data_IF_794163121321
#
_entry.id   IF_794163121321
#
_cell.length_a   1.000
_cell.length_b   1.000
_cell.length_c   1.000
_cell.angle_alpha   90.00
_cell.angle_beta   90.00
_cell.angle_gamma   90.00
#
_symmetry.space_group_name_H-M   'P 1'
#
loop_
_entity.id
_entity.type
_entity.pdbx_description
1 polymer ?
#
# COMPACT_ATOMS: atom_id res chain seq x y z
N UNK A 1 -28.25 31.31 5.06
CA UNK A 1 -27.09 31.09 4.82
C UNK A 1 -26.15 30.09 5.84
N UNK A 2 -25.90 29.02 4.54
CA UNK A 2 -25.17 28.10 4.83
C UNK A 2 -23.58 27.84 5.46
N UNK A 3 -23.46 27.17 6.42
CA UNK A 3 -22.20 26.74 7.19
C UNK A 3 -21.91 25.83 6.64
N UNK A 4 -20.81 25.58 5.72
CA UNK A 4 -20.20 24.20 5.58
C UNK A 4 -19.22 23.75 6.68
N UNK A 5 -19.89 23.13 6.78
CA UNK A 5 -19.12 21.36 8.02
C UNK A 5 -18.66 20.62 7.32
N UNK A 6 -17.41 20.32 6.92
CA UNK A 6 -17.20 18.98 6.23
C UNK A 6 -16.51 18.24 7.09
N UNK A 7 -17.66 17.04 7.61
CA UNK A 7 -16.96 15.96 8.36
C UNK A 7 -15.79 15.53 8.15
N UNK A 8 -14.56 15.40 8.92
CA UNK A 8 -13.28 14.88 8.62
C UNK A 8 -13.72 13.26 9.03
N UNK A 9 -14.19 12.52 8.20
CA UNK A 9 -14.20 10.76 8.49
C UNK A 9 -12.99 10.50 8.59
N UNK A 10 -12.58 9.97 9.55
CA UNK A 10 -11.35 9.23 9.74
C UNK A 10 -10.85 8.01 8.93
N UNK A 11 -9.58 8.30 8.30
CA UNK A 11 -9.18 7.22 7.68
C UNK A 11 -9.12 5.37 8.16
N UNK A 12 -8.80 5.54 9.59
CA UNK A 12 -8.80 4.49 10.26
C UNK A 12 -10.18 3.09 10.31
N UNK A 13 -11.94 4.02 10.23
CA UNK A 13 -12.50 3.56 10.19
C UNK A 13 -12.89 2.67 9.18
N UNK A 14 -12.44 3.02 8.06
CA UNK A 14 -12.57 2.44 6.17
C UNK A 14 -11.77 0.88 6.14
N UNK A 15 -10.74 0.79 7.33
CA UNK A 15 -10.01 -0.25 7.02
C UNK A 15 -10.76 -1.50 7.44
N UNK A 16 -11.50 -1.45 8.68
CA UNK A 16 -12.09 -2.48 9.29
C UNK A 16 -13.58 -2.64 8.51
N UNK A 17 -14.18 -2.21 7.76
CA UNK A 17 -15.11 -1.82 7.00
C UNK A 17 -15.36 -2.73 5.74
N UNK A 18 -13.79 -2.32 5.30
CA UNK A 18 -13.56 -3.22 3.59
C UNK A 18 -13.22 -5.14 3.87
N UNK A 19 -13.17 -5.86 5.13
CA UNK A 19 -12.61 -6.70 5.14
C UNK A 19 -13.99 -7.66 5.21
N UNK A 20 -15.22 -6.89 5.71
CA UNK A 20 -16.56 -7.55 5.07
C UNK A 20 -17.18 -7.63 3.56
N UNK A 21 -16.98 -6.17 3.20
CA UNK A 21 -17.19 -6.38 1.66
C UNK A 21 -16.79 -7.36 0.67
N UNK A 22 -15.36 -7.25 0.98
CA UNK A 22 -14.47 -7.73 -0.16
C UNK A 22 -14.94 -9.26 -0.01
N UNK A 23 -15.48 -9.99 0.68
CA UNK A 23 -16.25 -11.60 0.38
C UNK A 23 -17.23 -11.48 -0.37
N UNK A 24 -18.35 -10.48 -0.21
CA UNK A 24 -19.16 -10.37 -0.93
C UNK A 24 -18.65 -9.67 -2.68
N UNK A 25 -17.67 -8.55 -2.93
CA UNK A 25 -17.18 -8.36 -4.15
C UNK A 25 -16.87 -9.25 -5.22
N UNK A 26 -15.83 -10.61 -3.98
CA UNK A 26 -15.85 -11.63 -5.42
C UNK A 26 -16.94 -12.67 -5.67
N UNK A 27 -18.26 -11.77 -5.33
CA UNK A 27 -19.71 -12.76 -5.60
C UNK A 27 -20.39 -11.64 -6.17
N UNK A 28 -20.64 -10.18 -6.49
CA UNK A 28 -21.68 -9.40 -7.08
C UNK A 28 -22.33 -9.42 -8.40
N UNK A 29 -22.72 -10.38 -8.41
CA UNK A 29 -24.09 -9.88 -9.50
C UNK A 29 -24.26 -8.37 -8.87
N UNK A 30 -25.20 -8.08 -9.93
CA UNK A 30 -25.39 -6.99 -9.32
C UNK A 30 -26.57 -6.73 -8.63
N UNK A 31 -26.70 -6.54 -6.92
CA UNK A 31 -27.94 -5.59 -6.51
C UNK A 31 -27.94 -4.76 -5.84
N UNK A 32 -28.87 -3.77 -7.10
CA UNK A 32 -29.24 -2.28 -6.98
C UNK A 32 -30.29 -2.66 -6.34
N UNK A 33 -30.74 -1.63 -5.51
CA UNK A 33 -32.09 -1.72 -4.14
C UNK A 33 -31.18 -2.47 -3.04
N UNK A 34 -31.58 -1.44 -2.02
CA UNK A 34 -31.78 -1.57 -0.16
C UNK A 34 -31.17 -0.58 0.25
N UNK A 35 -31.64 0.60 -0.32
CA UNK A 35 -31.58 2.12 0.38
C UNK A 35 -32.37 2.10 0.79
N UNK A 36 -33.22 2.01 2.29
CA UNK A 36 -34.35 2.53 2.88
C UNK A 36 -34.25 1.66 4.54
N UNK A 37 -34.63 2.39 4.93
CA UNK A 37 -34.86 1.92 6.47
C UNK A 37 -33.74 1.77 6.96
N UNK A 38 -32.88 2.97 8.12
CA UNK A 38 -32.62 2.72 9.03
C UNK A 38 -32.22 4.09 9.68
N UNK A 39 -33.01 5.42 9.46
CA UNK A 39 -32.73 6.57 10.03
C UNK A 39 -34.06 6.39 10.75
N UNK A 40 -33.53 7.36 11.88
CA UNK A 40 -34.83 7.93 13.09
C UNK A 40 -34.40 7.29 14.33
N UNK A 41 -34.50 7.68 15.41
CA UNK A 41 -34.14 7.63 17.01
C UNK A 41 -33.29 6.88 17.58
N UNK A 42 -31.90 7.61 18.60
CA UNK A 42 -32.44 7.79 20.04
C UNK A 42 -31.12 8.57 19.78
N UNK A 43 -32.00 10.06 20.97
CA UNK A 43 -31.28 10.82 21.67
C UNK A 43 -30.92 10.37 22.82
N UNK A 44 -29.89 10.95 23.22
CA UNK A 44 -29.44 11.22 25.05
C UNK A 44 -28.78 10.38 25.66
N UNK A 45 -27.58 9.57 26.13
CA UNK A 45 -27.64 9.75 27.78
C UNK A 45 -25.59 10.12 27.73
N UNK A 46 -25.90 11.62 27.81
CA UNK A 46 -24.71 11.89 29.00
C UNK A 46 -25.02 12.32 29.74
N UNK A 47 -24.27 11.71 31.51
CA UNK A 47 -23.97 11.99 32.59
C UNK A 47 -22.98 10.79 33.12
N UNK A 48 -21.54 11.12 33.58
CA UNK A 48 -21.42 11.47 34.81
C UNK A 48 -20.45 10.10 34.92
N UNK A 49 -18.56 10.26 34.65
CA UNK A 49 -17.97 9.65 35.97
C UNK A 49 -16.71 10.72 35.48
N UNK A 50 -16.69 11.17 36.70
CA UNK A 50 -14.88 12.40 37.12
C UNK A 50 -14.10 11.40 37.32
N UNK A 51 -12.65 11.83 37.54
CA UNK A 51 -11.49 11.29 38.17
C UNK A 51 -10.80 9.95 37.62
N UNK A 52 -9.93 10.09 36.89
CA UNK A 52 -8.25 10.09 37.50
C UNK A 52 -6.96 10.29 36.28
N UNK A 53 -6.78 11.37 36.40
CA UNK A 53 -5.58 11.57 35.68
C UNK A 53 -4.36 10.19 36.45
N UNK A 54 -4.29 9.28 35.48
CA UNK A 54 -2.94 7.99 35.66
C UNK A 54 -2.34 8.11 34.74
N UNK A 55 -1.02 8.99 35.60
CA UNK A 55 -0.09 7.99 34.88
C UNK A 55 0.27 6.76 34.41
N UNK A 56 0.27 6.51 33.32
CA UNK A 56 0.33 4.96 32.97
C UNK A 56 1.79 4.30 33.21
N UNK A 57 2.15 3.93 34.15
CA UNK A 57 2.93 2.92 33.94
C UNK A 57 2.93 1.87 33.79
N UNK A 58 3.46 1.30 32.46
CA UNK A 58 4.20 0.45 32.25
C UNK A 58 5.21 -0.81 31.78
N UNK A 59 5.13 -1.81 32.40
CA UNK A 59 6.42 -2.64 32.52
C UNK A 59 6.72 -3.43 30.96
N UNK A 60 7.91 -3.58 30.70
CA UNK A 60 8.33 -4.26 29.79
C UNK A 60 8.60 -3.77 28.39
N UNK A 61 10.11 -4.39 28.12
CA UNK A 61 10.92 -4.52 27.32
C UNK A 61 10.75 -3.24 26.10
N UNK A 62 12.36 -3.15 25.93
CA UNK A 62 12.62 -1.51 25.50
C UNK A 62 12.49 -1.30 23.98
N UNK A 63 11.27 -2.07 23.16
CA UNK A 63 11.35 -1.68 21.50
C UNK A 63 9.70 -1.12 21.94
N UNK A 64 8.69 -2.14 22.58
CA UNK A 64 7.27 -1.43 22.45
C UNK A 64 7.28 0.06 23.26
N UNK A 65 7.60 0.38 24.11
CA UNK A 65 8.06 1.45 25.17
C UNK A 65 8.71 2.75 23.95
N UNK A 66 9.66 2.26 23.06
CA UNK A 66 10.07 2.91 22.55
C UNK A 66 8.98 3.83 21.37
N UNK A 67 8.31 2.62 20.84
CA UNK A 67 7.64 3.04 19.64
C UNK A 67 6.05 3.92 20.11
N UNK A 68 5.63 3.38 21.30
CA UNK A 68 4.63 4.72 21.84
C UNK A 68 4.96 5.61 22.39
N UNK A 69 6.65 6.11 22.57
CA UNK A 69 6.93 7.20 23.08
C UNK A 69 7.40 7.62 22.18
N UNK A 70 7.60 7.56 20.70
CA UNK A 70 7.65 8.02 19.56
C UNK A 70 5.80 8.75 19.10
N UNK A 71 4.97 7.89 19.51
CA UNK A 71 3.67 7.95 18.92
C UNK A 71 2.92 9.29 19.49
N UNK A 72 3.10 9.15 21.30
CA UNK A 72 2.86 10.24 21.99
C UNK A 72 3.66 11.58 21.61
N UNK A 73 5.09 11.17 21.41
CA UNK A 73 5.82 12.57 21.06
C UNK A 73 4.87 13.65 19.59
N UNK A 74 4.95 12.35 18.81
CA UNK A 74 3.85 13.01 17.59
C UNK A 74 2.91 13.68 18.12
N UNK A 75 2.09 13.07 18.88
CA UNK A 75 0.83 13.97 18.88
C UNK A 75 0.94 15.23 19.92
N UNK A 76 1.79 14.98 21.13
CA UNK A 76 1.99 15.80 21.53
C UNK A 76 2.32 17.38 21.10
N UNK A 77 3.33 17.32 19.90
CA UNK A 77 3.58 18.07 19.45
C UNK A 77 2.57 19.13 18.48
N UNK A 78 1.30 18.69 18.10
CA UNK A 78 0.20 19.46 18.10
C UNK A 78 -0.25 20.17 18.69
N UNK A 79 0.14 19.44 20.32
CA UNK A 79 -0.82 20.58 21.58
C UNK A 79 -0.63 21.90 21.66
N UNK A 80 -0.53 22.14 23.17
CA UNK A 80 0.02 23.04 23.32
C UNK A 80 1.31 23.54 23.20
N UNK A 81 1.54 25.07 23.07
CA UNK A 81 3.32 25.11 23.18
C UNK A 81 4.31 24.11 24.41
N UNK A 82 3.62 24.17 25.85
CA UNK A 82 4.25 23.42 26.58
C UNK A 82 4.28 21.84 25.65
N UNK A 83 3.58 21.13 25.44
CA UNK A 83 3.50 19.95 25.27
C UNK A 83 4.04 20.12 23.91
N UNK A 84 4.06 20.55 22.62
CA UNK A 84 5.55 20.90 21.79
C UNK A 84 6.77 20.86 22.38
N UNK A 85 6.88 21.28 23.23
CA UNK A 85 8.31 21.73 23.88
C UNK A 85 8.92 20.54 24.40
N UNK A 86 7.81 20.27 25.05
CA UNK A 86 7.95 18.44 26.01
C UNK A 86 8.25 17.28 24.58
N UNK A 87 7.46 17.29 23.88
CA UNK A 87 7.65 15.90 23.00
C UNK A 87 8.93 16.27 22.01
N UNK A 88 9.15 17.79 21.56
CA UNK A 88 10.65 18.01 21.25
C UNK A 88 12.11 17.37 21.96
N UNK A 89 12.05 18.10 23.27
CA UNK A 89 12.94 17.24 24.38
C UNK A 89 12.61 16.07 24.23
N UNK A 90 12.17 15.59 24.10
CA UNK A 90 11.43 13.66 24.24
C UNK A 90 12.22 12.89 23.15
N UNK A 91 11.85 13.37 22.24
CA UNK A 91 12.58 13.20 20.93
C UNK A 91 14.41 13.28 20.32
N UNK A 92 14.49 14.46 21.13
CA UNK A 92 15.56 14.96 21.10
C UNK A 92 16.68 14.09 21.93
N UNK A 93 16.32 13.63 23.56
CA UNK A 93 17.26 12.45 24.12
C UNK A 93 16.84 11.64 23.79
N UNK A 94 15.93 10.99 23.21
CA UNK A 94 15.72 9.57 22.30
C UNK A 94 16.92 9.62 21.17
N UNK A 95 17.10 10.51 20.22
CA UNK A 95 17.87 10.11 18.76
C UNK A 95 19.45 10.20 19.44
N UNK A 96 19.65 10.54 20.38
CA UNK A 96 21.06 10.58 21.28
C UNK A 96 21.76 9.45 20.93
N UNK A 97 21.63 8.29 20.67
CA UNK A 97 22.33 7.17 19.95
C UNK A 97 22.16 6.98 18.78
N UNK A 98 23.24 6.46 18.35
CA UNK A 98 23.22 6.13 16.71
C UNK A 98 22.96 4.62 16.14
N UNK A 99 22.07 4.25 17.50
CA UNK A 99 22.02 2.78 16.98
C UNK A 99 20.41 3.09 16.51
N UNK A 100 20.11 1.97 15.40
CA UNK A 100 19.35 1.76 14.38
C UNK A 100 18.16 2.02 14.93
N UNK A 101 17.66 1.05 15.93
CA UNK A 101 16.37 1.08 16.48
C UNK A 101 15.79 2.55 17.14
N UNK A 102 16.78 3.61 17.06
CA UNK A 102 16.37 4.92 17.27
C UNK A 102 16.93 5.75 16.55
N UNK A 103 16.60 5.17 14.87
CA UNK A 103 16.79 5.82 13.52
C UNK A 103 15.81 6.59 13.37
N UNK A 104 14.15 5.82 13.69
CA UNK A 104 12.84 6.44 13.37
C UNK A 104 13.10 7.74 14.56
N UNK A 105 13.61 7.88 15.99
CA UNK A 105 12.84 9.04 16.64
C UNK A 105 14.24 10.38 15.88
N UNK A 106 15.09 9.84 15.47
CA UNK A 106 15.52 11.22 14.57
C UNK A 106 15.03 11.52 13.29
N UNK A 107 14.66 10.15 12.76
CA UNK A 107 13.53 10.85 11.55
C UNK A 107 12.42 12.14 12.00
N UNK A 108 11.52 11.46 13.12
CA UNK A 108 10.43 11.75 12.95
C UNK A 108 10.30 13.46 13.95
N UNK A 109 11.53 13.11 14.57
CA UNK A 109 12.26 14.75 15.02
C UNK A 109 12.93 15.57 13.91
N UNK A 110 13.54 15.15 12.87
CA UNK A 110 13.80 16.25 11.71
C UNK A 110 12.16 16.28 11.17
N UNK A 111 11.30 15.33 11.01
CA UNK A 111 10.13 15.81 10.52
C UNK A 111 9.08 17.01 10.47
N UNK A 112 9.08 17.22 12.42
CA UNK A 112 8.63 17.76 13.03
C UNK A 112 9.13 18.98 12.97
N UNK A 113 10.51 19.04 13.03
CA UNK A 113 11.31 19.89 12.56
C UNK A 113 11.34 20.94 11.54
N UNK A 114 10.82 20.18 10.49
CA UNK A 114 10.74 20.56 8.70
C UNK A 114 9.11 21.40 8.81
N UNK A 115 8.78 20.62 9.43
CA UNK A 115 7.12 21.24 9.34
C UNK A 115 6.97 22.80 10.18
N UNK A 116 7.77 23.06 11.55
CA UNK A 116 8.19 24.14 11.61
C UNK A 116 9.43 25.26 11.03
N UNK A 117 9.66 24.79 10.23
CA UNK A 117 10.59 25.70 8.93
C UNK A 117 11.79 25.80 9.33
N UNK A 118 11.58 24.88 10.28
CA UNK A 118 13.57 24.48 11.21
C UNK A 118 14.60 23.87 10.23
N UNK A 119 14.54 23.83 8.90
CA UNK A 119 15.46 23.10 8.44
C UNK A 119 16.92 22.80 8.94
N UNK A 120 17.84 23.72 9.12
CA UNK A 120 18.79 23.66 9.57
C UNK A 120 18.98 22.67 10.48
N UNK A 121 18.15 22.43 11.42
CA UNK A 121 18.21 21.38 12.71
C UNK A 121 17.29 20.51 12.18
N UNK A 122 16.82 20.26 11.52
CA UNK A 122 15.83 19.06 10.44
C UNK A 122 17.09 18.54 9.95
N UNK A 123 17.78 19.03 9.42
CA UNK A 123 18.69 18.82 8.45
C UNK A 123 20.20 17.51 9.37
N UNK A 124 20.03 18.04 10.55
CA UNK A 124 21.00 17.36 11.53
C UNK A 124 20.51 15.90 11.45
N UNK A 125 18.90 16.35 12.02
CA UNK A 125 18.62 14.47 12.58
C UNK A 125 18.39 13.93 11.61
N UNK A 126 17.80 14.61 10.64
CA UNK A 126 17.71 13.51 9.05
C UNK A 126 18.91 12.82 8.82
N UNK A 127 20.09 13.50 8.90
CA UNK A 127 21.03 12.89 8.50
C UNK A 127 21.76 11.73 9.88
N UNK A 128 21.48 12.01 10.97
CA UNK A 128 21.44 11.15 11.73
C UNK A 128 20.56 9.86 11.99
N UNK A 129 19.52 10.21 11.18
CA UNK A 129 18.23 8.86 11.07
C UNK A 129 19.48 7.94 9.71
N UNK A 130 19.52 8.51 8.87
CA UNK A 130 20.37 7.96 7.82
C UNK A 130 21.89 6.98 8.08
N UNK A 131 22.54 7.85 8.83
CA UNK A 131 23.75 7.18 9.36
C UNK A 131 23.52 6.08 10.43
N UNK A 132 22.29 6.29 10.71
CA UNK A 132 21.51 5.08 11.75
C UNK A 132 21.93 4.10 11.28
N UNK A 133 20.81 4.01 10.28
CA UNK A 133 20.34 2.53 9.16
C UNK A 133 20.44 3.32 7.87
N UNK A 134 21.83 3.31 7.08
CA UNK A 134 21.73 3.56 5.88
C UNK A 134 21.29 2.96 4.53
N UNK A 135 20.25 2.08 5.03
CA UNK A 135 19.97 1.02 3.54
C UNK A 135 18.36 1.32 4.03
N UNK A 136 17.75 2.14 4.62
CA UNK A 136 16.37 2.27 4.61
C UNK A 136 15.92 3.83 3.66
N UNK A 137 15.42 3.36 3.07
CA UNK A 137 14.93 5.02 1.80
C UNK A 137 13.94 5.65 2.62
N UNK A 138 13.49 5.63 3.85
CA UNK A 138 12.76 6.42 4.62
C UNK A 138 13.74 7.60 4.80
N UNK A 139 14.82 7.24 5.59
CA UNK A 139 15.88 8.18 5.66
C UNK A 139 16.49 8.96 4.95
N UNK A 140 17.29 8.31 4.02
CA UNK A 140 17.69 9.11 2.99
C UNK A 140 16.73 10.03 2.03
N UNK A 141 15.45 9.60 1.80
CA UNK A 141 14.19 10.39 1.44
C UNK A 141 14.29 11.91 2.32
N UNK A 142 13.57 11.51 3.63
CA UNK A 142 14.08 12.64 4.39
C UNK A 142 15.09 13.33 4.58
N UNK A 143 16.39 13.19 4.42
CA UNK A 143 17.85 14.01 3.98
C UNK A 143 17.10 15.17 2.87
N UNK A 144 17.26 13.72 1.48
CA UNK A 144 16.78 14.67 0.73
C UNK A 144 15.49 15.91 0.53
N UNK A 145 14.53 15.48 1.39
CA UNK A 145 13.64 17.14 1.36
C UNK A 145 13.98 17.58 2.30
N UNK A 146 14.70 17.60 3.08
CA UNK A 146 15.34 18.63 4.18
C UNK A 146 16.21 19.46 3.16
N UNK A 147 17.30 18.74 2.43
CA UNK A 147 18.02 19.27 1.91
C UNK A 147 17.71 20.20 1.20
N UNK A 148 16.39 19.77 0.34
CA UNK A 148 16.03 20.25 -1.06
C UNK A 148 15.37 22.13 -0.70
N UNK A 149 14.42 22.19 0.58
CA UNK A 149 14.14 23.36 0.97
C UNK A 149 15.09 24.15 1.64
N UNK A 150 16.47 23.49 2.50
CA UNK A 150 17.02 24.74 3.10
C UNK A 150 18.39 25.00 1.38
N UNK A 151 18.33 24.54 0.01
CA UNK A 151 19.09 25.14 -0.52
C UNK A 151 18.37 25.82 -1.50
N UNK A 152 16.94 25.25 -1.68
CA UNK A 152 16.16 26.34 -2.73
C UNK A 152 15.28 27.60 -2.37
N UNK A 153 14.70 27.26 -1.12
CA UNK A 153 14.13 28.09 -0.14
C UNK A 153 14.86 28.95 0.64
N UNK A 154 16.16 28.82 1.27
CA UNK A 154 16.87 29.44 2.36
C UNK A 154 18.35 30.04 1.56
N UNK A 155 18.67 29.19 0.68
CA UNK A 155 20.01 29.58 -0.33
C UNK A 155 20.98 29.08 0.42
N UNK A 156 20.97 28.22 1.31
CA UNK A 156 22.30 27.67 2.18
C UNK A 156 22.86 26.19 1.18
N UNK A 157 24.07 26.96 1.28
CA UNK A 157 24.87 25.85 0.70
C UNK A 157 25.61 24.67 1.46
N UNK A 158 24.53 23.18 1.14
CA UNK A 158 24.89 21.93 1.28
C UNK A 158 25.90 21.25 1.35
N UNK A 159 26.34 20.79 2.05
CA UNK A 159 27.53 20.00 2.11
C UNK A 159 27.04 17.90 1.61
N UNK A 160 25.92 18.47 0.40
CA UNK A 160 25.45 17.20 -0.13
C UNK A 160 26.32 16.82 -1.43
N UNK A 161 26.09 15.26 -1.22
CA UNK A 161 26.98 14.84 -2.60
C UNK A 161 26.74 15.73 -3.84
N UNK A 162 27.65 15.45 -4.86
CA UNK A 162 27.50 15.72 -6.28
C UNK A 162 26.63 15.57 -7.10
N UNK A 163 25.86 14.30 -6.91
CA UNK A 163 24.82 13.72 -7.12
C UNK A 163 23.42 14.84 -6.70
N UNK A 164 23.06 14.88 -5.74
CA UNK A 164 22.06 16.03 -5.03
C UNK A 164 22.02 16.82 -5.31
N UNK A 165 23.11 17.73 -5.46
CA UNK A 165 23.52 18.70 -6.00
C UNK A 165 22.89 19.07 -7.62
N UNK A 166 23.53 18.28 -8.60
CA UNK A 166 22.58 18.15 -9.78
C UNK A 166 21.83 18.08 -9.66
N UNK A 167 21.17 17.01 -9.07
CA UNK A 167 19.18 17.33 -9.15
C UNK A 167 18.80 18.01 -9.02
N UNK A 168 19.20 19.27 -7.50
CA UNK A 168 18.53 20.38 -7.05
C UNK A 168 18.68 21.45 -7.76
N UNK A 169 19.63 21.52 -8.58
CA UNK A 169 20.07 22.51 -9.53
C UNK A 169 18.93 22.46 -10.87
N UNK A 170 19.18 21.09 -11.47
CA UNK A 170 17.97 20.32 -12.48
C UNK A 170 16.62 21.05 -11.74
N UNK A 171 15.95 20.71 -10.71
CA UNK A 171 14.73 21.21 -10.31
C UNK A 171 14.72 23.01 -9.99
N UNK A 172 15.71 23.15 -9.44
CA UNK A 172 15.67 24.78 -9.59
C UNK A 172 15.48 25.38 -11.20
N UNK A 173 16.08 24.93 -12.20
CA UNK A 173 16.48 25.35 -13.28
C UNK A 173 15.19 25.22 -13.94
N UNK A 174 14.63 23.66 -14.11
CA UNK A 174 13.41 23.30 -14.46
C UNK A 174 12.27 24.85 -13.88
N UNK A 175 12.08 25.33 -12.50
CA UNK A 175 11.40 25.51 -12.50
C UNK A 175 11.22 27.11 -12.50
N UNK A 176 12.65 27.63 -13.10
CA UNK A 176 12.88 29.08 -13.67
C UNK A 176 12.66 29.16 -14.91
N UNK A 177 12.40 27.91 -15.30
CA UNK A 177 12.14 27.70 -17.22
C UNK A 177 13.58 27.81 -17.82
N UNK A 178 14.48 27.17 -17.60
CA UNK A 178 16.11 27.32 -18.18
C UNK A 178 16.41 26.09 -18.95
N UNK A 179 15.67 25.57 -19.77
CA UNK A 179 15.68 24.35 -20.31
C UNK A 179 16.95 23.77 -20.39
N UNK A 180 18.04 24.60 -20.71
CA UNK A 180 19.70 24.35 -21.33
C UNK A 180 20.03 23.92 -20.59
N UNK A 181 19.75 24.52 -19.13
CA UNK A 181 20.61 24.54 -18.19
C UNK A 181 20.05 23.38 -17.19
N UNK A 182 19.00 23.03 -17.59
CA UNK A 182 18.41 21.92 -16.57
C UNK A 182 19.24 20.60 -17.68
N UNK A 183 18.91 20.40 -18.98
CA UNK A 183 19.28 19.17 -19.90
C UNK A 183 20.83 19.43 -19.38
N UNK A 184 21.80 19.93 -19.07
CA UNK A 184 22.73 19.80 -18.96
C UNK A 184 22.77 18.65 -17.30
N UNK A 185 22.53 19.20 -16.54
CA UNK A 185 22.26 18.21 -15.36
C UNK A 185 21.61 16.70 -15.60
N UNK A 186 20.42 16.91 -16.35
CA UNK A 186 19.75 15.98 -16.60
C UNK A 186 20.45 14.90 -17.84
N UNK A 187 21.08 14.94 -18.42
CA UNK A 187 22.09 14.29 -18.76
C UNK A 187 23.37 13.48 -18.49
N UNK A 188 24.19 14.12 -17.08
CA UNK A 188 24.76 13.66 -15.79
C UNK A 188 23.98 12.70 -15.50
N UNK A 189 22.88 13.33 -14.81
CA UNK A 189 22.45 12.16 -14.15
C UNK A 189 21.45 11.00 -14.88
N UNK A 190 21.32 10.81 -15.72
CA UNK A 190 21.18 9.75 -16.83
C UNK A 190 22.37 8.90 -16.95
N UNK A 191 23.53 9.52 -16.97
CA UNK A 191 24.65 8.86 -17.58
C UNK A 191 25.22 8.06 -15.88
N UNK A 192 24.85 8.85 -14.88
CA UNK A 192 25.04 8.03 -13.46
C UNK A 192 24.33 6.79 -13.19
N UNK A 193 23.34 7.14 -13.97
CA UNK A 193 22.28 6.24 -13.66
C UNK A 193 20.99 6.51 -12.29
N UNK A 194 21.29 7.50 -12.19
CA UNK A 194 20.54 8.33 -10.61
C UNK A 194 18.56 8.43 -11.43
N UNK A 195 18.69 9.02 -12.47
CA UNK A 195 17.19 9.02 -13.01
C UNK A 195 17.25 8.31 -14.14
N UNK A 196 15.79 7.75 -14.69
CA UNK A 196 15.30 6.92 -15.72
C UNK A 196 14.39 7.56 -16.74
N UNK A 197 13.69 6.46 -17.49
CA UNK A 197 12.82 7.28 -18.57
C UNK A 197 11.41 7.91 -17.39
N UNK A 198 11.06 6.74 -16.48
CA UNK A 198 9.77 7.62 -15.68
C UNK A 198 10.05 8.93 -15.45
N UNK A 199 10.93 9.12 -14.34
CA UNK A 199 10.96 10.58 -14.14
C UNK A 199 11.40 11.62 -14.89
N UNK A 200 11.37 11.14 -16.06
CA UNK A 200 11.28 12.20 -17.52
C UNK A 200 9.98 12.52 -18.15
N UNK A 201 9.33 11.55 -17.99
CA UNK A 201 7.91 11.73 -19.03
C UNK A 201 6.93 11.84 -17.78
N UNK A 202 6.90 11.35 -16.74
CA UNK A 202 5.98 11.24 -15.80
C UNK A 202 6.91 12.25 -14.29
N UNK A 203 7.65 12.12 -14.22
CA UNK A 203 8.17 13.16 -13.23
C UNK A 203 8.39 14.76 -12.82
N UNK A 204 8.74 15.43 -12.12
CA UNK A 204 8.91 16.33 -11.69
C UNK A 204 9.38 17.57 -12.90
N UNK A 205 10.43 16.68 -14.19
CA UNK A 205 11.08 17.22 -15.32
C UNK A 205 10.03 17.38 -16.19
N UNK A 206 8.75 16.50 -16.35
CA UNK A 206 8.34 16.45 -17.76
C UNK A 206 7.80 17.80 -18.07
N UNK A 207 6.85 18.68 -17.24
CA UNK A 207 6.92 19.93 -18.11
C UNK A 207 7.99 20.85 -18.17
N UNK A 208 9.37 20.42 -17.72
CA UNK A 208 10.04 21.14 -18.37
C UNK A 208 11.12 21.08 -19.62
N UNK A 209 11.19 19.32 -19.32
CA UNK A 209 11.86 18.81 -20.65
C UNK A 209 11.36 18.32 -22.12
N UNK A 210 10.12 17.91 -21.62
CA UNK A 210 9.40 17.57 -22.73
C UNK A 210 9.99 16.04 -23.53
N UNK A 211 9.71 16.11 -24.42
CA UNK A 211 10.55 15.21 -25.44
C UNK A 211 11.27 15.63 -26.13
N UNK A 212 12.39 15.98 -25.15
CA UNK A 212 13.55 16.62 -25.68
C UNK A 212 14.66 15.22 -26.54
N UNK A 213 15.18 15.37 -27.79
CA UNK A 213 15.79 14.28 -28.47
C UNK A 213 17.07 13.69 -28.02
N UNK A 214 17.42 14.68 -27.21
CA UNK A 214 18.81 14.13 -26.27
C UNK A 214 18.55 13.11 -25.11
N UNK A 215 17.78 12.72 -24.66
CA UNK A 215 17.10 12.07 -24.03
C UNK A 215 16.55 11.02 -24.38
N UNK A 216 16.20 10.37 -25.08
CA UNK A 216 15.15 9.43 -26.33
C UNK A 216 15.72 8.05 -25.94
N UNK A 217 16.92 8.20 -25.32
CA UNK A 217 17.50 7.00 -25.17
C UNK A 217 17.59 6.49 -23.85
N UNK A 218 17.27 7.23 -22.93
CA UNK A 218 17.00 6.61 -21.60
C UNK A 218 16.24 5.60 -21.61
N UNK A 219 17.15 4.77 -20.53
CA UNK A 219 16.73 3.63 -20.10
C UNK A 219 15.60 3.38 -19.04
N UNK A 220 14.15 3.03 -19.13
CA UNK A 220 13.20 2.63 -18.38
C UNK A 220 13.89 2.25 -16.82
N UNK A 221 13.30 2.72 -15.87
CA UNK A 221 13.87 2.16 -14.37
C UNK A 221 13.79 0.58 -14.47
N UNK A 222 14.78 -0.21 -14.16
CA UNK A 222 14.98 -1.02 -14.11
C UNK A 222 14.09 -2.74 -12.98
N UNK A 223 13.49 -1.55 -12.24
CA UNK A 223 12.32 -2.13 -11.23
C UNK A 223 10.93 -1.36 -11.77
N UNK A 224 10.34 -1.91 -12.13
CA UNK A 224 8.45 -1.42 -12.25
C UNK A 224 7.88 -2.04 -10.49
N UNK A 225 7.93 -0.64 -9.78
CA UNK A 225 7.06 -0.86 -7.90
C UNK A 225 5.66 -0.83 -8.57
N UNK A 226 4.95 -0.77 -9.67
CA UNK A 226 3.70 -1.37 -10.02
C UNK A 226 3.55 -3.09 -10.27
N UNK A 227 4.64 -3.67 -10.90
CA UNK A 227 4.76 -4.95 -10.88
C UNK A 227 4.88 -5.91 -9.43
N UNK A 228 6.33 -5.34 -9.03
CA UNK A 228 6.47 -5.13 -7.53
C UNK A 228 5.56 -5.36 -6.12
N UNK A 229 4.56 -4.41 -6.78
CA UNK A 229 3.38 -4.41 -5.40
C UNK A 229 2.51 -5.08 -5.35
N UNK A 230 2.06 -6.00 -6.99
CA UNK A 230 1.21 -7.11 -7.23
C UNK A 230 1.77 -8.15 -7.07
N UNK A 231 3.23 -8.63 -7.44
CA UNK A 231 4.00 -9.70 -6.74
C UNK A 231 4.18 -9.68 -5.41
N UNK A 232 4.34 -8.64 -4.57
CA UNK A 232 4.24 -8.62 -2.81
C UNK A 232 2.53 -8.61 -2.41
N UNK A 233 1.79 -8.63 -2.92
CA UNK A 233 0.26 -8.13 -2.50
C UNK A 233 0.34 -10.15 -3.09
N UNK A 234 0.12 -10.82 -4.37
CA UNK A 234 0.04 -12.21 -4.48
C UNK A 234 0.55 -12.83 -3.30
N UNK A 235 2.04 -12.87 -3.08
CA UNK A 235 2.83 -13.73 -2.47
C UNK A 235 2.60 -13.20 -0.90
N UNK A 236 2.10 -12.05 -0.67
CA UNK A 236 1.40 -12.39 0.99
C UNK A 236 -0.04 -12.81 1.22
N UNK A 237 -0.50 -12.88 0.33
CA UNK A 237 -2.33 -13.37 0.28
C UNK A 237 -2.23 -14.97 1.19
N UNK A 238 -3.34 -15.33 1.87
CA UNK A 238 -3.29 -16.18 2.96
C UNK A 238 -3.95 -17.35 1.83
N UNK A 239 -4.54 -17.29 0.44
CA UNK A 239 -4.94 -18.29 -0.62
C UNK A 239 -4.02 -18.48 -1.34
N UNK A 240 -2.75 -18.01 -1.57
CA UNK A 240 -1.88 -18.38 -2.77
C UNK A 240 -1.77 -19.46 -2.97
N UNK A 241 -1.46 -20.30 -2.60
CA UNK A 241 -1.07 -21.85 -2.16
C UNK A 241 -2.27 -22.94 -2.80
N UNK A 242 -3.01 -22.20 -2.76
CA UNK A 242 -4.82 -23.07 -2.98
C UNK A 242 -5.31 -22.63 -4.58
N UNK A 243 -5.44 -21.04 -4.31
CA UNK A 243 -6.07 -20.43 -5.52
C UNK A 243 -5.16 -19.31 -6.26
N UNK A 244 -5.38 -19.12 -8.00
CA UNK A 244 -4.75 -18.17 -8.22
C UNK A 244 -5.35 -16.64 -8.18
N UNK A 245 -4.65 -15.78 -7.06
CA UNK A 245 -5.34 -14.76 -6.58
C UNK A 245 -4.93 -13.41 -7.62
N UNK A 246 -3.86 -13.63 -8.48
CA UNK A 246 -3.50 -12.69 -9.54
C UNK A 246 -4.87 -11.59 -10.27
N UNK A 247 -6.33 -12.35 -10.10
CA UNK A 247 -7.55 -12.42 -10.72
C UNK A 247 -7.95 -11.02 -9.99
N UNK A 248 -7.91 -11.42 -8.81
CA UNK A 248 -8.31 -10.25 -7.54
C UNK A 248 -7.66 -9.30 -7.17
N UNK A 249 -6.21 -9.54 -6.89
CA UNK A 249 -5.39 -8.41 -6.80
C UNK A 249 -5.11 -7.68 -7.73
N UNK A 250 -5.04 -7.82 -9.27
CA UNK A 250 -4.62 -7.30 -10.42
C UNK A 250 -6.57 -6.88 -10.92
N UNK A 251 -7.24 -7.28 -10.19
CA UNK A 251 -8.64 -6.84 -11.34
C UNK A 251 -8.58 -7.73 -12.94
N UNK A 252 -7.65 -8.85 -12.91
CA UNK A 252 -7.87 -9.74 -13.84
C UNK A 252 -9.33 -10.39 -14.00
N UNK A 253 -9.83 -10.29 -15.10
CA UNK A 253 -11.02 -11.43 -15.09
C UNK A 253 -9.74 -13.25 -15.58
N UNK A 254 -10.56 -13.97 -15.30
CA UNK A 254 -10.00 -15.79 -15.18
C UNK A 254 -9.60 -15.80 -16.68
N UNK A 255 -10.27 -15.34 -17.31
CA UNK A 255 -10.71 -15.93 -18.52
C UNK A 255 -9.48 -14.85 -19.67
N UNK A 256 -8.64 -13.86 -18.85
CA UNK A 256 -7.92 -13.28 -19.48
C UNK A 256 -6.53 -14.20 -18.73
N UNK A 257 -5.97 -14.45 -17.76
CA UNK A 257 -5.23 -15.58 -17.41
C UNK A 257 -5.17 -16.58 -18.55
N UNK A 258 -3.44 -16.53 -19.27
CA UNK A 258 -3.13 -17.58 -20.30
C UNK A 258 -2.58 -19.02 -19.47
N UNK A 259 -1.99 -18.42 -18.45
CA UNK A 259 -1.70 -19.82 -17.50
C UNK A 259 -1.95 -19.93 -15.69
N UNK A 260 -2.64 -20.33 -15.22
CA UNK A 260 -3.11 -20.50 -14.09
C UNK A 260 -2.03 -20.66 -13.31
N UNK A 261 -1.26 -20.34 -12.26
CA UNK A 261 -0.11 -21.27 -12.01
C UNK A 261 -0.89 -22.22 -10.90
N UNK A 262 -2.15 -22.17 -10.36
CA UNK A 262 -2.89 -23.13 -9.29
C UNK A 262 -3.45 -24.24 -10.00
N UNK A 263 -3.43 -25.40 -9.93
CA UNK A 263 -3.87 -26.36 -10.77
C UNK A 263 -5.52 -26.38 -10.34
N UNK A 264 -6.14 -25.82 -8.83
CA UNK A 264 -7.44 -25.91 -8.72
C UNK A 264 -8.03 -24.85 -9.30
N UNK A 265 -7.52 -23.88 -9.54
CA UNK A 265 -7.87 -22.42 -10.80
C UNK A 265 -7.75 -22.87 -12.45
N UNK A 266 -6.73 -24.07 -12.69
CA UNK A 266 -6.73 -24.39 -14.12
C UNK A 266 -8.07 -25.18 -14.48
N UNK A 267 -8.07 -26.05 -13.46
CA UNK A 267 -9.63 -27.05 -13.74
C UNK A 267 -11.09 -26.21 -13.56
N UNK A 268 -10.85 -25.10 -13.02
CA UNK A 268 -11.85 -24.06 -12.74
C UNK A 268 -12.00 -23.82 -14.13
N UNK A 269 -11.00 -23.43 -14.71
CA UNK A 269 -11.04 -22.67 -15.97
C UNK A 269 -11.65 -23.34 -16.95
N UNK A 270 -11.09 -24.93 -17.21
CA UNK A 270 -11.19 -25.62 -17.78
C UNK A 270 -12.71 -25.28 -18.25
N UNK A 271 -12.92 -25.99 -16.54
CA UNK A 271 -14.58 -26.37 -16.82
C UNK A 271 -15.73 -25.04 -17.16
N UNK A 272 -14.93 -23.68 -16.81
CA UNK A 272 -15.47 -22.74 -17.83
C UNK A 272 -15.47 -22.66 -19.09
N UNK A 273 -14.53 -23.28 -19.53
CA UNK A 273 -15.00 -23.25 -21.12
C UNK A 273 -15.56 -24.18 -21.56
N UNK A 274 -15.46 -25.54 -21.07
CA UNK A 274 -16.03 -26.87 -21.49
C UNK A 274 -17.58 -26.16 -21.38
N UNK A 275 -18.32 -25.17 -20.24
CA UNK A 275 -19.86 -24.61 -20.34
C UNK A 275 -19.62 -23.82 -21.30
N UNK A 276 -19.04 -22.93 -21.85
CA UNK A 276 -19.07 -21.97 -22.53
C UNK A 276 -19.34 -22.53 -24.11
N UNK A 277 -18.25 -23.52 -24.01
CA UNK A 277 -18.15 -24.76 -25.48
C UNK A 277 -19.47 -25.34 -26.10
N UNK A 278 -20.30 -25.29 -24.66
CA UNK A 278 -21.49 -26.50 -24.64
C UNK A 278 -20.89 -28.04 -25.03
N UNK A 279 -19.62 -28.14 -24.94
CA UNK A 279 -19.24 -29.48 -24.30
C UNK A 279 -19.54 -30.16 -22.90
N UNK A 280 -20.21 -31.00 -23.04
CA UNK A 280 -21.06 -31.64 -21.31
C UNK A 280 -19.86 -32.93 -21.33
N UNK A 281 -19.20 -33.17 -21.98
CA UNK A 281 -18.10 -34.81 -21.89
C UNK A 281 -17.26 -34.10 -21.01
N UNK A 282 -16.02 -33.14 -21.35
CA UNK A 282 -15.31 -32.61 -20.81
C UNK A 282 -15.78 -31.33 -19.71
N UNK A 283 -17.19 -30.98 -19.75
CA UNK A 283 -17.51 -29.87 -18.41
C UNK A 283 -17.29 -31.39 -17.26
N UNK A 284 -17.97 -32.24 -17.02
CA UNK A 284 -18.22 -33.20 -16.29
C UNK A 284 -16.84 -33.69 -15.85
N UNK A 285 -15.75 -34.05 -17.06
CA UNK A 285 -14.68 -34.21 -16.56
C UNK A 285 -13.58 -33.11 -15.59
N UNK A 286 -13.89 -32.23 -16.34
CA UNK A 286 -13.25 -31.36 -15.82
C UNK A 286 -13.54 -30.90 -14.02
N UNK A 287 -14.95 -31.01 -14.20
CA UNK A 287 -15.27 -30.48 -12.56
C UNK A 287 -15.10 -31.59 -11.91
N UNK A 288 -14.99 -33.01 -12.07
CA UNK A 288 -14.39 -33.78 -11.19
C UNK A 288 -12.97 -33.63 -10.73
N UNK A 289 -12.09 -33.41 -12.19
CA UNK A 289 -10.94 -32.88 -11.72
C UNK A 289 -10.85 -31.64 -10.97
N UNK A 290 -11.72 -30.65 -10.68
CA UNK A 290 -11.78 -29.51 -9.89
C UNK A 290 -11.98 -29.89 -8.35
N UNK A 291 -12.53 -31.03 -8.47
CA UNK A 291 -13.31 -31.83 -6.87
C UNK A 291 -11.77 -32.40 -6.35
N UNK A 292 -11.76 -33.41 -7.26
CA UNK A 292 -10.30 -34.48 -6.81
C UNK A 292 -9.02 -33.27 -6.28
N UNK A 293 -8.57 -32.18 -6.95
CA UNK A 293 -7.30 -31.10 -7.26
C UNK A 293 -7.77 -30.48 -5.44
N UNK A 294 -8.98 -30.32 -5.25
CA UNK A 294 -9.58 -29.38 -3.96
C UNK A 294 -9.35 -30.25 -2.72
N UNK A 295 -9.88 -31.39 -3.11
CA UNK A 295 -9.53 -32.86 -1.82
C UNK A 295 -8.39 -33.14 -1.57
N UNK A 296 -7.19 -33.30 -2.61
CA UNK A 296 -5.85 -32.93 -2.60
C UNK A 296 -5.50 -31.84 -2.05
N UNK A 297 -6.14 -30.62 -1.96
CA UNK A 297 -5.18 -29.35 -1.69
C UNK A 297 -5.81 -28.91 -0.58
N UNK A 298 -6.81 -29.44 0.19
CA UNK A 298 -7.44 -29.34 1.40
C UNK A 298 -6.85 -30.52 2.82
N UNK A 299 -5.80 -31.17 2.01
CA UNK A 299 -4.87 -31.80 3.07
C UNK A 299 -3.83 -31.18 3.03
N UNK A 300 -3.16 -29.81 2.91
CA UNK A 300 -1.87 -29.21 2.94
C UNK A 300 -1.96 -28.82 4.46
N UNK A 301 -3.07 -27.84 4.82
CA UNK A 301 -2.91 -27.15 5.92
C UNK A 301 -4.63 -26.90 5.91
N UNK A 302 -4.76 -26.23 7.74
CA UNK A 302 -5.78 -25.81 8.10
C UNK A 302 -6.92 -24.42 7.37
N UNK A 303 -5.77 -23.50 6.10
CA UNK A 303 -6.38 -22.70 5.51
C UNK A 303 -7.03 -23.13 4.48
N UNK A 304 -6.41 -24.32 3.76
CA UNK A 304 -6.74 -24.34 2.55
C UNK A 304 -7.43 -25.89 2.85
N UNK A 305 -7.83 -26.67 3.39
CA UNK A 305 -8.81 -26.85 4.03
C UNK A 305 -10.49 -26.04 4.12
N UNK A 306 -10.15 -24.91 4.75
CA UNK A 306 -11.34 -23.87 4.86
C UNK A 306 -11.61 -23.32 3.43
N UNK A 307 -10.90 -22.76 2.92
CA UNK A 307 -10.54 -22.40 1.19
C UNK A 307 -10.91 -23.40 0.57
N UNK A 308 -10.55 -24.93 0.35
CA UNK A 308 -11.39 -25.69 -0.64
C UNK A 308 -12.43 -25.64 -0.13
N UNK A 309 -13.14 -26.03 0.98
CA UNK A 309 -14.74 -26.29 1.30
C UNK A 309 -15.47 -24.81 0.54
N UNK A 310 -14.85 -23.14 0.75
CA UNK A 310 -15.84 -22.40 0.40
C UNK A 310 -15.19 -22.70 -1.08
N UNK A 311 -14.80 -22.61 -1.32
CA UNK A 311 -14.41 -22.98 -3.22
C UNK A 311 -15.50 -24.25 -3.57
N UNK A 312 -15.57 -24.94 -3.31
CA UNK A 312 -16.60 -26.52 -3.27
C UNK A 312 -17.86 -25.50 -3.44
N UNK A 313 -18.36 -25.15 -1.96
CA UNK A 313 -19.76 -24.60 -1.93
C UNK A 313 -19.95 -23.10 -3.11
N UNK A 314 -18.62 -22.38 -3.51
CA UNK A 314 -18.73 -21.43 -4.49
C UNK A 314 -18.91 -21.70 -5.77
N UNK A 315 -18.68 -22.83 -6.28
CA UNK A 315 -18.65 -23.40 -7.75
C UNK A 315 -20.23 -24.05 -7.59
N UNK A 316 -20.81 -25.15 -6.25
CA UNK A 316 -22.25 -25.37 -6.20
C UNK A 316 -23.07 -24.28 -6.80
N UNK A 317 -23.41 -23.17 -5.55
CA UNK A 317 -24.18 -21.81 -5.67
C UNK A 317 -24.04 -21.58 -7.05
N UNK A 318 -22.55 -20.92 -7.64
CA UNK A 318 -22.56 -20.58 -9.19
C UNK A 318 -23.28 -21.38 -10.14
N UNK A 319 -22.71 -22.86 -10.32
CA UNK A 319 -23.71 -23.28 -11.12
C UNK A 319 -25.38 -23.58 -11.19
N UNK A 320 -25.89 -23.85 -10.09
CA UNK A 320 -26.90 -23.41 -9.67
C UNK A 320 -27.76 -22.11 -10.18
N UNK A 321 -27.15 -21.25 -9.67
CA UNK A 321 -27.55 -19.50 -9.70
C UNK A 321 -27.50 -19.05 -11.26
N UNK A 322 -26.41 -19.24 -11.81
CA UNK A 322 -26.33 -18.48 -13.10
C UNK A 322 -26.53 -19.30 -14.70
N UNK A 323 -27.52 -18.03 -15.09
CA UNK A 323 -28.12 -19.17 -16.44
C UNK A 323 -26.91 -19.74 -17.39
N UNK A 324 -26.14 -19.27 -17.54
CA UNK A 324 -25.00 -19.91 -18.32
C UNK A 324 -24.50 -21.06 -18.56
N UNK A 325 -24.89 -21.51 -16.88
CA UNK A 325 -24.63 -23.09 -16.79
C UNK A 325 -25.59 -24.04 -16.70
N UNK A 326 -27.00 -23.24 -16.48
CA UNK A 326 -28.47 -24.13 -17.17
C UNK A 326 -28.43 -25.45 -17.03
N UNK A 327 -27.61 -25.61 -18.26
CA UNK A 327 -27.40 -27.53 -19.32
C UNK A 327 -26.39 -28.04 -18.51
N UNK A 328 -25.97 -27.63 -17.61
CA UNK A 328 -24.83 -28.24 -16.66
C UNK A 328 -25.18 -28.30 -14.86
N UNK A 329 -26.37 -27.86 -14.46
CA UNK A 329 -26.93 -27.80 -13.31
C UNK A 329 -26.79 -29.10 -12.54
N UNK A 330 -26.85 -30.40 -13.32
CA UNK A 330 -27.18 -31.90 -12.96
C UNK A 330 -25.79 -32.20 -12.24
N UNK A 331 -24.80 -31.50 -12.62
CA UNK A 331 -23.62 -31.64 -12.63
C UNK A 331 -22.97 -30.88 -11.18
N UNK A 332 -23.56 -30.93 -10.33
CA UNK A 332 -23.83 -30.15 -9.06
C UNK A 332 -23.72 -31.31 -8.03
N UNK A 333 -24.32 -32.82 -8.16
CA UNK A 333 -23.88 -33.59 -7.44
C UNK A 333 -22.73 -34.38 -7.10
N UNK A 334 -21.95 -33.96 -7.71
CA UNK A 334 -20.12 -34.21 -8.13
C UNK A 334 -19.74 -33.25 -7.25
N UNK A 335 -20.01 -31.68 -6.81
CA UNK A 335 -19.60 -31.33 -5.91
C UNK A 335 -20.63 -31.35 -4.29
N UNK A 336 -21.42 -32.41 -4.23
CA UNK A 336 -22.58 -32.74 -3.11
C UNK A 336 -21.11 -33.52 -1.83
N UNK A 337 -21.06 -33.09 -0.76
CA UNK A 337 -20.45 -34.32 -0.18
C UNK A 337 -21.61 -35.54 0.01
N UNK A 338 -21.04 -36.23 -0.46
CA UNK A 338 -21.63 -38.05 0.21
C UNK A 338 -21.36 -37.86 1.15
N UNK A 339 -22.44 -38.77 1.79
CA UNK A 339 -22.06 -39.01 3.60
C UNK A 339 -21.13 -40.32 2.92
#
# INVERSE_FOLDING_TARGET
MESNDENVTDPFFKLVFLGFQEIFGSFSIQISKCQSLWDVSFIFVLLIFGFYCSTVSMPGSGRFALEMVQEQAILEFYGTPQERESSMRLLKSSCRSLHPARALSCYNLSVLLSSSKNYPEALEYALRARNADPSDSLYRDQVFQVAYHLELEQGEVLSADEVEKRYFRAIKNCKDGKKSETLSDLIVLVALKEIGKESLEKGIFSECVGKSDVLVHVKPNEVNYTKEYYKFLENSHPYREVWDVSGVVRKQTLEKMQSPNQEVTRAWKEFRQSVKSKNRIQAAEHLKKFKETLEVTSQKNQNAKKLALHLKKAAFYLIQGDPSFEGFRYLTKELEDSP
#
